data_IF_042074982214
#
_entry.id   IF_042074982214
#
_cell.length_a   1.000
_cell.length_b   1.000
_cell.length_c   1.000
_cell.angle_alpha   90.00
_cell.angle_beta   90.00
_cell.angle_gamma   90.00
#
_symmetry.space_group_name_H-M   'P 1'
#
loop_
_entity.id
_entity.type
_entity.pdbx_description
1 polymer ?
#
# COMPACT_ATOMS: atom_id res chain seq x y z
N UNK A 1 -11.81 11.71 1.17
CA UNK A 1 -11.36 12.57 -0.09
C UNK A 1 -11.90 13.39 0.07
N UNK A 2 -11.30 14.93 0.16
CA UNK A 2 -12.08 16.46 -0.22
C UNK A 2 -12.74 16.40 -1.79
N UNK A 3 -12.92 17.27 -2.20
CA UNK A 3 -13.35 17.84 -3.84
C UNK A 3 -12.04 18.74 -4.15
N UNK A 4 -10.88 18.62 -3.94
CA UNK A 4 -9.95 18.94 -4.41
C UNK A 4 -8.81 17.83 -5.12
N UNK A 5 -8.45 18.46 -6.23
CA UNK A 5 -7.20 17.43 -7.03
C UNK A 5 -6.22 17.18 -5.92
N UNK A 6 -6.42 15.67 -5.73
CA UNK A 6 -4.71 15.14 -5.37
C UNK A 6 -3.98 15.42 -5.41
N UNK A 7 -2.92 16.22 -4.96
CA UNK A 7 -1.55 16.30 -5.04
C UNK A 7 -0.49 15.40 -4.34
N UNK A 8 -1.12 14.18 -4.21
CA UNK A 8 -0.32 13.05 -3.95
C UNK A 8 -0.50 12.02 -4.35
N UNK A 9 -0.08 11.66 -5.70
CA UNK A 9 -0.08 10.62 -6.69
C UNK A 9 0.89 9.96 -6.32
N UNK A 10 0.15 8.35 -6.35
CA UNK A 10 1.35 7.48 -6.32
C UNK A 10 2.19 7.48 -7.25
N UNK A 11 3.42 6.86 -6.97
CA UNK A 11 4.33 7.39 -8.06
C UNK A 11 4.11 6.26 -9.18
N UNK A 12 4.14 4.77 -9.17
CA UNK A 12 3.95 4.20 -10.12
C UNK A 12 2.81 4.33 -11.01
N UNK A 13 1.53 5.25 -10.43
CA UNK A 13 0.59 5.56 -11.01
C UNK A 13 0.92 7.07 -12.25
N UNK A 14 1.90 7.77 -11.60
CA UNK A 14 2.08 9.40 -12.38
C UNK A 14 3.23 8.60 -13.44
N UNK A 15 3.85 7.56 -13.31
CA UNK A 15 5.07 7.49 -14.41
C UNK A 15 3.97 6.73 -15.29
N UNK A 16 2.79 5.49 -15.10
CA UNK A 16 2.57 4.83 -16.14
C UNK A 16 1.31 5.91 -16.80
N UNK A 17 0.64 7.18 -15.88
CA UNK A 17 -0.38 7.75 -16.69
C UNK A 17 0.16 8.88 -17.39
N UNK A 18 2.01 9.20 -17.40
CA UNK A 18 2.88 10.33 -18.07
C UNK A 18 2.73 8.97 -19.12
N UNK A 19 3.07 7.93 -19.28
CA UNK A 19 3.70 7.02 -20.28
C UNK A 19 2.55 6.70 -21.00
N UNK A 20 1.12 6.75 -20.70
CA UNK A 20 -0.33 6.32 -21.89
C UNK A 20 -0.14 7.21 -22.60
N UNK A 21 0.11 8.78 -22.46
CA UNK A 21 0.36 9.63 -23.31
C UNK A 21 -1.27 9.67 -23.89
N UNK A 22 -2.39 9.96 -23.32
CA UNK A 22 -3.54 10.62 -23.85
C UNK A 22 -3.69 11.76 -24.76
N UNK A 23 -4.36 10.93 -25.93
CA UNK A 23 -4.76 11.76 -26.86
C UNK A 23 -5.89 12.52 -27.33
N UNK A 24 -6.50 13.43 -28.44
CA UNK A 24 -8.13 14.14 -28.52
C UNK A 24 -8.98 13.31 -28.92
N UNK A 25 -9.52 12.76 -28.75
CA UNK A 25 -10.96 11.27 -29.05
C UNK A 25 -10.79 10.68 -28.07
N UNK A 26 -9.59 10.12 -27.59
CA UNK A 26 -9.51 8.85 -26.47
C UNK A 26 -10.50 9.31 -25.56
N UNK A 27 -10.97 7.81 -25.01
CA UNK A 27 -12.03 7.54 -23.96
C UNK A 27 -11.28 6.93 -22.97
N UNK A 28 -11.88 8.05 -21.78
CA UNK A 28 -11.12 7.96 -20.21
C UNK A 28 -12.48 8.23 -19.37
N UNK A 29 -12.31 7.60 -18.08
CA UNK A 29 -12.84 7.30 -17.21
C UNK A 29 -12.26 8.46 -15.97
N UNK A 30 -12.96 8.64 -15.20
CA UNK A 30 -12.57 9.95 -14.08
C UNK A 30 -13.68 9.14 -12.71
N UNK A 31 -12.63 9.00 -11.79
CA UNK A 31 -13.14 8.60 -10.80
C UNK A 31 -13.47 10.05 -9.79
N UNK A 32 -14.58 10.88 -9.42
CA UNK A 32 -15.09 11.98 -8.57
C UNK A 32 -16.10 11.85 -7.67
N UNK A 33 -16.37 12.07 -6.81
CA UNK A 33 -17.07 12.29 -5.56
C UNK A 33 -18.05 12.62 -6.35
N UNK A 34 -19.22 11.98 -5.88
CA UNK A 34 -20.96 12.51 -6.18
C UNK A 34 -21.26 14.03 -4.78
N UNK A 35 -22.53 14.29 -5.02
CA UNK A 35 -22.88 15.74 -4.10
C UNK A 35 -23.73 15.03 -3.24
N UNK A 36 -23.92 12.86 -3.14
CA UNK A 36 -24.77 12.46 -2.41
C UNK A 36 -23.94 11.97 -0.94
N UNK A 37 -22.95 11.82 -1.00
CA UNK A 37 -22.12 12.10 0.29
C UNK A 37 -21.36 10.43 0.34
N UNK A 38 -21.42 9.32 -0.46
CA UNK A 38 -21.17 8.13 -0.60
C UNK A 38 -20.15 8.35 -1.24
N UNK A 39 -19.12 6.81 -1.27
CA UNK A 39 -17.84 6.97 -2.24
C UNK A 39 -18.26 7.00 -3.80
N UNK A 40 -17.37 7.75 -4.31
CA UNK A 40 -17.28 8.69 -5.28
C UNK A 40 -17.99 7.78 -6.50
N UNK A 41 -17.94 8.37 -7.99
CA UNK A 41 -18.88 7.12 -8.99
C UNK A 41 -17.55 7.48 -10.13
N UNK A 42 -17.56 6.40 -11.08
CA UNK A 42 -16.94 6.66 -12.33
C UNK A 42 -17.78 7.51 -13.58
N UNK A 43 -16.74 8.35 -13.98
CA UNK A 43 -17.55 9.13 -14.97
C UNK A 43 -16.99 9.22 -15.97
N UNK A 44 -17.27 8.75 -17.08
CA UNK A 44 -17.12 8.48 -18.84
C UNK A 44 -16.90 9.74 -19.16
N UNK A 45 -15.88 10.12 -19.86
CA UNK A 45 -15.24 11.13 -20.44
C UNK A 45 -15.05 10.81 -21.81
N UNK A 46 -14.95 11.77 -22.78
CA UNK A 46 -13.81 12.01 -23.57
C UNK A 46 -12.54 12.84 -24.06
N UNK A 47 -11.22 12.79 -24.29
CA UNK A 47 -10.35 14.20 -23.93
C UNK A 47 -10.98 15.13 -25.31
N UNK A 48 -11.01 16.17 -25.37
CA UNK A 48 -11.47 17.21 -26.13
C UNK A 48 -10.14 17.84 -26.62
N UNK A 49 -9.12 17.98 -25.80
CA UNK A 49 -8.18 18.88 -25.86
C UNK A 49 -6.93 18.55 -24.79
N UNK A 50 -5.40 18.44 -25.67
CA UNK A 50 -4.26 18.41 -24.81
C UNK A 50 -3.66 20.26 -25.07
N UNK A 51 -3.42 20.34 -23.77
CA UNK A 51 -2.99 21.77 -23.81
C UNK A 51 -1.94 22.23 -22.32
N UNK A 52 -1.11 22.92 -22.11
CA UNK A 52 -0.10 22.88 -20.90
C UNK A 52 -1.22 24.08 -20.39
N UNK A 53 -1.63 23.91 -18.83
CA UNK A 53 -2.64 24.61 -18.26
C UNK A 53 -2.03 26.12 -17.89
N UNK A 54 -0.82 26.53 -18.22
CA UNK A 54 -0.11 27.39 -18.45
C UNK A 54 0.93 27.83 -19.12
N UNK A 55 1.20 28.96 -19.78
CA UNK A 55 2.65 29.04 -21.12
C UNK A 55 3.50 29.12 -20.54
N UNK A 56 3.54 29.78 -19.28
CA UNK A 56 5.17 29.47 -18.43
C UNK A 56 5.27 28.53 -17.91
N UNK A 57 4.65 26.90 -17.73
CA UNK A 57 5.05 26.13 -17.34
C UNK A 57 4.51 24.69 -19.08
N UNK A 58 5.41 24.74 -19.80
CA UNK A 58 4.63 24.29 -21.12
C UNK A 58 4.99 22.84 -20.80
N UNK A 59 5.79 22.16 -20.14
CA UNK A 59 5.82 20.67 -19.58
C UNK A 59 5.11 20.15 -18.74
N UNK A 60 4.52 21.11 -17.96
CA UNK A 60 3.75 21.37 -16.71
C UNK A 60 2.72 19.80 -17.10
N UNK A 61 2.62 18.89 -16.63
CA UNK A 61 1.75 17.72 -16.50
C UNK A 61 0.30 17.95 -15.99
N UNK A 62 0.50 19.23 -14.87
CA UNK A 62 -1.07 19.11 -14.30
C UNK A 62 -2.10 20.24 -14.83
N UNK A 63 -3.07 19.58 -14.97
CA UNK A 63 -4.36 19.77 -15.81
C UNK A 63 -4.55 20.00 -17.16
N UNK A 64 -3.69 19.17 -17.90
CA UNK A 64 -2.99 19.31 -19.31
C UNK A 64 -4.24 18.93 -20.12
N UNK A 65 -5.14 17.93 -19.63
CA UNK A 65 -6.42 16.97 -20.78
C UNK A 65 -7.41 17.67 -20.10
N UNK A 66 -8.31 18.34 -21.42
CA UNK A 66 -9.66 18.60 -21.06
C UNK A 66 -10.38 17.49 -21.45
N UNK A 67 -11.15 17.59 -20.60
CA UNK A 67 -12.55 16.26 -20.81
C UNK A 67 -13.88 16.67 -20.96
N UNK A 68 -13.97 15.94 -21.99
CA UNK A 68 -15.93 16.24 -22.12
C UNK A 68 -16.39 14.99 -21.37
N UNK A 69 -17.44 15.13 -20.26
CA UNK A 69 -18.65 14.05 -19.77
C UNK A 69 -19.74 13.82 -20.61
N UNK A 70 -20.31 13.11 -20.71
CA UNK A 70 -21.17 11.95 -21.13
C UNK A 70 -22.39 12.37 -20.97
N UNK A 71 -22.94 13.12 -19.82
CA UNK A 71 -23.87 13.08 -18.39
C UNK A 71 -23.94 14.55 -18.07
N UNK A 72 -22.68 14.88 -17.08
CA UNK A 72 -23.14 16.15 -16.54
C UNK A 72 -21.47 16.07 -16.12
N UNK A 73 -21.08 17.24 -15.70
CA UNK A 73 -20.93 18.79 -15.93
C UNK A 73 -20.87 18.34 -17.88
N UNK A 74 -22.31 19.45 -18.09
CA UNK A 74 -21.88 19.72 -19.57
C UNK A 74 -21.08 20.61 -19.91
N UNK A 75 -19.95 21.48 -18.86
CA UNK A 75 -18.97 22.07 -19.28
C UNK A 75 -17.14 21.31 -19.56
N UNK A 76 -16.63 21.30 -20.22
CA UNK A 76 -15.43 20.59 -20.28
C UNK A 76 -14.33 20.85 -19.24
N UNK A 77 -14.00 19.59 -18.45
CA UNK A 77 -12.89 19.93 -17.35
C UNK A 77 -11.88 19.81 -17.35
N UNK A 78 -10.64 20.51 -16.61
CA UNK A 78 -9.48 20.22 -16.87
C UNK A 78 -9.22 19.04 -15.74
N UNK A 79 -7.86 17.88 -16.41
CA UNK A 79 -7.63 17.07 -15.61
C UNK A 79 -6.00 17.03 -15.54
N UNK A 80 -5.36 16.50 -15.17
CA UNK A 80 -4.29 15.35 -14.65
C UNK A 80 -4.06 14.25 -15.39
N UNK A 81 -3.14 13.89 -15.90
CA UNK A 81 -2.71 12.28 -16.36
C UNK A 81 -3.42 11.07 -15.49
N UNK A 82 -3.24 11.12 -14.34
CA UNK A 82 -2.84 10.36 -13.14
C UNK A 82 -4.57 10.04 -13.00
N UNK A 83 -5.02 11.23 -13.10
CA UNK A 83 -6.53 10.97 -13.03
C UNK A 83 -7.55 10.37 -13.74
N UNK A 84 -6.85 10.08 -15.08
CA UNK A 84 -7.40 9.47 -16.16
C UNK A 84 -7.35 8.51 -16.57
N UNK A 85 -8.23 6.73 -16.63
CA UNK A 85 -8.31 5.64 -16.53
C UNK A 85 -8.37 5.52 -18.11
N UNK A 86 -8.52 4.08 -18.31
CA UNK A 86 -8.74 3.12 -19.39
C UNK A 86 -10.18 3.31 -19.39
N UNK A 87 -11.28 3.36 -20.21
CA UNK A 87 -12.75 2.73 -20.24
C UNK A 87 -13.09 1.45 -20.04
N UNK A 88 -12.19 0.69 -19.74
CA UNK A 88 -12.12 -0.56 -19.24
C UNK A 88 -11.72 -0.64 -18.25
N UNK A 89 -10.95 -0.11 -17.96
CA UNK A 89 -10.07 -0.60 -16.00
C UNK A 89 -11.47 -0.63 -14.99
N UNK A 90 -11.21 -1.76 -14.61
CA UNK A 90 -10.95 -2.26 -12.94
C UNK A 90 -9.78 -1.60 -12.78
N UNK A 91 -10.24 -0.47 -11.64
CA UNK A 91 -9.05 -0.38 -10.70
C UNK A 91 -9.73 -0.71 -9.60
N UNK A 92 -8.50 -1.71 -9.00
CA UNK A 92 -7.92 -2.81 -7.83
C UNK A 92 -6.85 -2.06 -7.59
N UNK A 93 -6.94 -1.60 -5.87
CA UNK A 93 -6.04 -1.28 -4.86
C UNK A 93 -4.79 -2.10 -5.28
N UNK A 94 -3.83 -1.60 -5.77
CA UNK A 94 -2.32 -2.22 -5.31
C UNK A 94 -2.07 -2.95 -4.45
N UNK A 95 -2.04 -4.54 -4.49
CA UNK A 95 -1.91 -5.31 -3.30
C UNK A 95 -0.89 -6.85 -3.50
N UNK A 96 -0.11 -7.01 -2.89
CA UNK A 96 1.04 -8.48 -3.05
C UNK A 96 0.00 -9.36 -3.69
N UNK A 97 0.61 -10.14 -4.70
CA UNK A 97 -0.26 -11.71 -5.24
C UNK A 97 -0.69 -12.24 -4.22
N UNK A 98 -2.05 -12.88 -4.17
CA UNK A 98 -2.68 -13.35 -3.46
C UNK A 98 -1.96 -14.74 -2.74
N UNK A 99 -1.60 -15.53 -3.77
CA UNK A 99 -0.54 -16.63 -3.14
C UNK A 99 0.77 -16.50 -2.58
N UNK A 100 1.02 -15.21 -2.80
CA UNK A 100 2.21 -14.62 -1.73
C UNK A 100 1.92 -14.68 -0.42
N UNK A 101 0.29 -13.32 -0.46
CA UNK A 101 -0.08 -13.25 0.66
C UNK A 101 -0.53 -14.40 1.46
N UNK A 102 -1.17 -15.27 1.12
CA UNK A 102 -2.12 -16.15 1.69
C UNK A 102 -0.94 -17.01 2.46
N UNK A 103 0.60 -17.70 2.06
CA UNK A 103 1.61 -18.45 2.68
C UNK A 103 1.92 -17.23 3.12
N UNK A 104 2.29 -16.26 3.37
CA UNK A 104 2.53 -15.21 4.45
C UNK A 104 1.64 -15.52 5.69
N UNK A 105 -0.02 -15.34 5.37
CA UNK A 105 -0.93 -15.74 6.43
C UNK A 105 -0.65 -16.82 7.64
N UNK A 106 -0.07 -17.96 5.95
CA UNK A 106 -0.15 -19.36 6.55
C UNK A 106 1.29 -19.60 7.77
N UNK A 107 2.05 -18.67 7.27
CA UNK A 107 3.41 -18.54 8.11
C UNK A 107 3.20 -18.07 9.12
N UNK A 108 2.08 -16.67 9.39
CA UNK A 108 2.00 -16.46 10.86
C UNK A 108 1.22 -17.04 11.47
N UNK A 109 -0.15 -18.02 11.08
CA UNK A 109 -0.66 -18.94 11.57
C UNK A 109 0.06 -19.43 12.22
N UNK A 110 1.02 -20.29 11.83
CA UNK A 110 2.22 -21.71 12.08
C UNK A 110 2.69 -21.02 13.24
N UNK A 111 3.39 -19.63 13.01
CA UNK A 111 3.62 -19.33 14.25
C UNK A 111 2.96 -18.86 15.35
N UNK A 112 1.67 -18.43 15.24
CA UNK A 112 1.17 -18.69 16.56
C UNK A 112 0.20 -19.35 16.92
N UNK A 113 0.00 -20.80 16.13
CA UNK A 113 0.00 -21.63 16.62
C UNK A 113 0.96 -22.96 18.03
N UNK A 114 2.17 -22.45 17.40
CA UNK A 114 3.49 -22.76 18.05
C UNK A 114 3.76 -21.72 18.97
N UNK A 115 3.08 -20.85 19.04
CA UNK A 115 3.20 -19.94 20.23
C UNK A 115 2.33 -20.31 21.60
N UNK A 116 1.42 -21.11 21.58
CA UNK A 116 0.56 -21.93 22.49
C UNK A 116 1.53 -23.42 22.72
N UNK A 117 2.63 -23.59 22.15
CA UNK A 117 3.28 -24.62 23.02
C UNK A 117 4.10 -24.51 23.97
N UNK A 118 4.52 -24.83 24.70
CA UNK A 118 4.69 -24.69 26.33
C UNK A 118 6.12 -24.00 26.48
N UNK A 119 6.70 -23.39 25.74
CA UNK A 119 7.84 -22.29 25.41
C UNK A 119 8.36 -21.09 24.52
N UNK A 120 7.24 -20.92 24.12
CA UNK A 120 6.78 -19.93 23.31
C UNK A 120 8.05 -20.11 22.06
N UNK A 121 8.27 -20.71 21.58
CA UNK A 121 9.38 -21.27 20.81
C UNK A 121 10.33 -19.74 19.81
N UNK A 122 9.38 -19.69 19.33
CA UNK A 122 9.79 -18.12 18.35
C UNK A 122 9.22 -16.81 19.16
N UNK A 123 9.28 -17.03 20.45
CA UNK A 123 8.73 -15.23 21.18
C UNK A 123 7.38 -14.40 20.79
N UNK A 124 6.62 -15.47 19.94
CA UNK A 124 5.37 -14.24 19.29
C UNK A 124 4.51 -14.12 20.64
N UNK A 125 4.47 -14.84 21.70
CA UNK A 125 3.62 -14.47 22.54
C UNK A 125 4.08 -13.44 23.19
N UNK A 126 5.25 -13.15 23.73
CA UNK A 126 6.41 -12.10 24.15
C UNK A 126 6.49 -11.02 23.44
N UNK A 127 6.51 -11.14 21.72
CA UNK A 127 5.86 -9.57 20.89
C UNK A 127 4.80 -9.30 21.38
N UNK A 128 3.95 -9.80 21.21
CA UNK A 128 2.35 -9.88 21.03
C UNK A 128 2.36 -8.93 22.61
N UNK A 129 2.92 -9.18 23.47
CA UNK A 129 2.79 -8.83 25.07
C UNK A 129 3.43 -7.43 25.40
N UNK A 130 4.67 -7.43 24.51
CA UNK A 130 5.71 -5.98 24.54
C UNK A 130 4.49 -4.86 23.75
N UNK A 131 3.91 -4.96 22.87
CA UNK A 131 3.59 -4.17 22.11
C UNK A 131 2.66 -3.27 22.52
N UNK A 132 1.74 -4.07 23.31
CA UNK A 132 0.98 -3.16 24.48
C UNK A 132 1.72 -2.75 25.48
N UNK A 133 2.70 -1.92 25.98
CA UNK A 133 3.68 -1.52 26.62
C UNK A 133 3.92 -0.16 26.20
N UNK A 134 3.36 0.60 26.59
CA UNK A 134 3.86 2.18 26.57
C UNK A 134 5.11 2.69 26.76
N UNK A 135 5.95 2.15 27.39
CA UNK A 135 7.43 2.15 27.55
C UNK A 135 8.40 0.96 26.24
N UNK A 136 7.52 0.49 25.60
CA UNK A 136 7.87 -0.33 24.49
C UNK A 136 7.31 0.49 22.67
N UNK A 137 6.19 1.10 23.10
CA UNK A 137 5.62 1.96 22.21
C UNK A 137 6.20 3.03 21.56
N UNK A 138 6.87 4.14 22.95
CA UNK A 138 7.30 5.11 22.64
C UNK A 138 8.66 5.40 22.96
N UNK A 139 9.27 4.21 23.03
CA UNK A 139 10.64 4.00 23.10
C UNK A 139 11.64 4.16 20.65
N UNK A 140 10.23 3.80 20.09
CA UNK A 140 10.51 3.78 18.97
C UNK A 140 9.39 4.39 18.15
N UNK A 141 10.05 5.20 16.66
CA UNK A 141 9.21 5.67 16.27
C UNK A 141 8.26 5.18 15.16
N UNK A 142 8.62 3.94 14.80
CA UNK A 142 7.43 2.92 14.15
C UNK A 142 7.38 1.56 14.86
N UNK A 143 6.52 1.20 15.87
CA UNK A 143 6.07 0.61 17.02
C UNK A 143 5.42 -0.86 15.88
N UNK A 144 5.60 -1.12 15.26
CA UNK A 144 5.56 -2.49 14.45
C UNK A 144 5.70 -3.28 15.28
N UNK A 145 4.20 -4.33 15.34
CA UNK A 145 4.02 -5.47 15.90
C UNK A 145 3.53 -6.85 15.20
N UNK A 146 3.83 -7.90 15.77
CA UNK A 146 3.43 -9.48 14.73
C UNK A 146 1.61 -8.63 14.58
N UNK A 147 0.67 -8.47 15.50
CA UNK A 147 -0.29 -8.23 15.07
C UNK A 147 -0.80 -7.73 13.98
N UNK A 148 -0.23 -6.36 13.85
CA UNK A 148 0.07 -4.71 12.81
C UNK A 148 0.45 -5.38 11.54
N UNK A 149 1.40 -6.26 11.52
CA UNK A 149 1.83 -6.89 10.07
C UNK A 149 0.53 -7.75 9.75
N UNK A 150 0.20 -8.85 10.60
CA UNK A 150 -0.83 -9.47 10.28
C UNK A 150 -2.15 -8.73 9.78
N UNK A 151 -2.46 -8.13 10.89
CA UNK A 151 -3.56 -6.99 10.09
C UNK A 151 -3.49 -6.60 8.76
N UNK A 152 -2.18 -6.18 8.18
CA UNK A 152 -1.90 -5.99 6.80
C UNK A 152 -1.89 -6.37 6.02
N UNK A 153 -1.56 -7.62 6.60
CA UNK A 153 -2.21 -8.78 5.00
C UNK A 153 -3.40 -8.84 5.26
N UNK A 154 -3.70 -9.07 6.31
CA UNK A 154 -5.29 -9.45 6.02
C UNK A 154 -5.93 -8.31 5.37
N UNK A 155 -5.97 -7.29 5.21
CA UNK A 155 -6.50 -5.96 4.43
C UNK A 155 -6.09 -5.38 3.66
N UNK A 156 -5.08 -6.69 2.57
CA UNK A 156 -4.74 -6.07 1.06
C UNK A 156 -3.44 -4.76 1.76
N UNK A 157 -2.98 -4.73 2.14
CA UNK A 157 -2.46 -2.64 2.51
C UNK A 157 -1.34 -3.04 2.18
N UNK A 158 -0.40 -4.15 1.77
CA UNK A 158 1.23 -4.19 1.39
C UNK A 158 1.04 -4.16 -0.20
N UNK A 159 2.00 -3.38 -0.81
CA UNK A 159 1.89 -3.17 -2.07
C UNK A 159 2.83 -3.87 -3.03
N UNK A 160 3.79 -4.63 -2.11
CA UNK A 160 5.29 -5.38 -2.65
C UNK A 160 5.69 -6.03 -1.45
N UNK A 161 6.27 -7.33 -1.80
CA UNK A 161 6.77 -8.11 -0.99
C UNK A 161 8.16 -7.89 0.19
N UNK A 162 8.43 -6.42 -0.71
CA UNK A 162 9.66 -5.86 0.11
C UNK A 162 9.49 -4.44 1.28
N UNK A 163 7.93 -4.87 0.92
CA UNK A 163 7.41 -3.76 2.21
C UNK A 163 6.97 -4.01 3.30
N UNK A 164 6.57 -5.94 2.99
CA UNK A 164 6.18 -6.68 3.78
C UNK A 164 7.60 -7.06 5.05
N UNK A 165 8.91 -7.16 3.67
CA UNK A 165 9.91 -7.82 4.91
C UNK A 165 10.40 -6.65 5.42
N UNK A 166 10.14 -5.36 5.20
CA UNK A 166 10.64 -4.38 6.03
C UNK A 166 10.47 -4.42 7.04
N UNK A 167 8.68 -4.46 6.69
CA UNK A 167 8.20 -4.25 8.50
C UNK A 167 8.51 -5.65 9.51
N UNK A 168 8.63 -6.52 9.03
CA UNK A 168 9.19 -7.44 9.41
C UNK A 168 10.43 -7.47 10.34
N UNK A 169 11.30 -6.90 9.60
CA UNK A 169 12.69 -6.11 10.03
C UNK A 169 12.23 -5.34 10.80
N UNK A 170 11.86 -4.39 10.62
CA UNK A 170 12.07 -3.30 12.01
C UNK A 170 11.28 -3.82 13.08
N UNK A 171 10.30 -4.85 13.11
CA UNK A 171 9.65 -4.89 13.95
C UNK A 171 10.77 -6.25 14.79
N UNK A 172 11.59 -6.79 14.40
CA UNK A 172 12.80 -7.58 15.10
C UNK A 172 13.87 -6.71 15.41
N UNK A 173 13.86 -6.12 14.87
CA UNK A 173 15.17 -4.68 15.28
C UNK A 173 14.52 -4.09 16.57
N UNK A 174 13.14 -3.90 16.35
CA UNK A 174 13.17 -2.84 17.81
C UNK A 174 12.53 -4.22 19.15
N UNK A 175 12.22 -5.11 18.65
CA UNK A 175 12.00 -6.48 19.88
C UNK A 175 13.36 -6.73 20.22
N UNK A 176 14.81 -6.79 19.23
CA UNK A 176 15.86 -7.33 19.75
C UNK A 176 16.95 -5.42 20.73
N UNK A 177 16.84 -4.48 20.30
CA UNK A 177 17.05 -3.55 21.33
C UNK A 177 16.00 -3.60 22.27
N UNK A 178 15.14 -3.76 22.54
CA UNK A 178 14.23 -3.83 23.49
C UNK A 178 14.69 -5.21 24.39
N UNK A 179 15.04 -6.21 23.89
CA UNK A 179 15.58 -7.29 24.53
C UNK A 179 16.63 -7.68 24.82
N UNK A 180 17.43 -6.73 24.33
CA UNK A 180 19.14 -6.60 24.74
C UNK A 180 19.75 -7.39 25.77
N UNK A 181 19.15 -7.39 26.75
CA UNK A 181 19.58 -8.12 27.95
C UNK A 181 19.40 -9.65 28.05
N UNK A 182 18.56 -10.30 27.24
CA UNK A 182 17.49 -11.59 28.11
C UNK A 182 17.92 -12.13 26.76
N UNK A 183 19.56 -13.11 27.04
CA UNK A 183 19.57 -13.78 26.40
C UNK A 183 18.59 -15.24 25.61
N UNK A 184 18.24 -15.87 26.30
CA UNK A 184 17.18 -16.81 26.11
C UNK A 184 15.92 -16.06 25.23
N UNK A 185 15.58 -14.72 25.23
CA UNK A 185 14.50 -14.14 24.73
C UNK A 185 15.48 -13.82 22.63
N UNK A 186 16.58 -13.42 23.15
CA UNK A 186 17.23 -13.39 21.57
C UNK A 186 17.36 -14.39 20.97
N UNK A 187 17.58 -15.62 21.64
CA UNK A 187 17.88 -17.22 20.98
C UNK A 187 16.60 -17.15 20.12
N UNK A 188 15.08 -16.91 20.62
CA UNK A 188 14.28 -17.08 19.67
C UNK A 188 13.83 -16.00 19.31
N UNK A 189 14.60 -15.19 19.14
CA UNK A 189 13.49 -13.80 18.31
C UNK A 189 14.58 -13.92 16.95
N UNK A 190 16.15 -14.83 17.27
CA UNK A 190 16.72 -15.29 16.26
C UNK A 190 15.97 -16.00 15.35
N UNK A 191 15.53 -17.17 15.95
CA UNK A 191 15.13 -18.14 15.32
C UNK A 191 13.64 -17.95 14.72
N UNK A 192 12.97 -16.72 15.38
CA UNK A 192 12.03 -15.91 14.39
C UNK A 192 12.84 -15.37 13.05
N UNK A 193 13.88 -14.73 13.10
CA UNK A 193 14.46 -14.10 11.96
C UNK A 193 14.40 -14.99 10.83
N UNK A 194 14.83 -16.50 11.45
CA UNK A 194 15.67 -17.20 10.56
C UNK A 194 14.42 -17.94 9.96
N UNK A 195 13.09 -17.65 10.36
CA UNK A 195 12.20 -18.58 10.41
C UNK A 195 11.54 -17.50 8.87
N UNK A 196 11.44 -16.24 9.01
CA UNK A 196 10.99 -15.59 8.41
C UNK A 196 12.22 -15.10 6.88
N UNK A 197 13.27 -15.23 7.22
CA UNK A 197 14.05 -15.21 5.82
C UNK A 197 13.62 -16.42 5.49
N UNK A 198 13.90 -17.93 5.76
CA UNK A 198 13.84 -18.75 4.52
C UNK A 198 11.97 -18.81 4.39
N UNK A 199 11.33 -18.32 4.70
CA UNK A 199 9.66 -18.05 4.33
C UNK A 199 9.79 -16.67 3.07
N UNK A 200 10.09 -16.05 2.70
CA UNK A 200 10.47 -14.43 2.63
C UNK A 200 11.14 -15.43 0.85
N UNK A 201 12.45 -15.81 1.26
CA UNK A 201 13.24 -16.48 0.27
C UNK A 201 12.78 -17.41 -0.51
N UNK A 202 11.77 -17.78 -0.07
CA UNK A 202 10.75 -19.32 -0.62
C UNK A 202 9.48 -18.24 -1.90
N UNK A 203 9.68 -16.70 -1.36
CA UNK A 203 8.70 -16.10 -2.34
C UNK A 203 9.18 -15.03 -3.48
N UNK A 204 10.26 -15.39 -3.38
CA UNK A 204 11.10 -14.74 -4.16
C UNK A 204 10.84 -15.51 -5.63
N UNK A 205 10.75 -14.78 -6.84
CA UNK A 205 10.97 -15.10 -7.99
C UNK A 205 12.69 -15.85 -8.16
N UNK A 206 12.97 -16.97 -9.10
CA UNK A 206 14.56 -17.02 -9.45
C UNK A 206 15.16 -16.09 -10.01
#
# INVERSE_FOLDING_TARGET
>A
MTGFPDFLVERTRFDAAIDRNWSCRDKCKVWWKDASGDDGSWWDGRIVAVKPKSYEFPGSPWERYTVQYRSEPKEPQLHSPWELFDADTQWEQPHIDSNIRDNLLSAFAKLEKSSHKAQDQYAVNKLKQVSQKSNFTNRYPVPLSFDIIQSRLENNYYRSLEAVQHDIQVMLLNAESYFGRNAELLSKLRRLSDFFMRTLSSLQPP
#
